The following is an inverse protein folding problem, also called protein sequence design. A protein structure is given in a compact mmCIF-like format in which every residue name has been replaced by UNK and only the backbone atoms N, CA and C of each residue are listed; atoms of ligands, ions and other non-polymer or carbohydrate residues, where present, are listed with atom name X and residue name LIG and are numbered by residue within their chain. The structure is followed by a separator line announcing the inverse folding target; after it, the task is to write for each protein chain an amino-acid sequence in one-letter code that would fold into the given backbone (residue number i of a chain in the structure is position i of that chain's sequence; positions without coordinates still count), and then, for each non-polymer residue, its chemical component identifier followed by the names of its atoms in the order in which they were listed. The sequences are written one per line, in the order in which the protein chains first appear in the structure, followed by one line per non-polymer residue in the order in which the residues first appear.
data_IF_445787452283
#
_entry.id   IF_445787452283
#
_cell.length_a   1.000
_cell.length_b   1.000
_cell.length_c   1.000
_cell.angle_alpha   90.00
_cell.angle_beta   90.00
_cell.angle_gamma   90.00
#
_symmetry.space_group_name_H-M   'P 1'
#
loop_
_entity.id
_entity.type
_entity.pdbx_description
1 polymer ?
#
# COMPACT_ATOMS: atom_id res chain seq x y z
N UNK A 1 -9.71 -9.73 4.48
CA UNK A 1 -10.21 -8.81 3.86
C UNK A 1 -11.00 -7.67 4.54
N UNK A 2 -11.25 -6.64 4.63
CA UNK A 2 -12.39 -6.33 5.50
C UNK A 2 -13.38 -4.69 4.49
N UNK A 3 -14.08 -4.78 4.05
CA UNK A 3 -15.58 -4.03 3.27
C UNK A 3 -15.46 -2.74 3.89
N UNK A 4 -15.47 -2.42 5.06
CA UNK A 4 -15.51 -1.01 5.79
C UNK A 4 -14.29 -0.42 5.57
N UNK A 5 -12.87 -1.32 6.16
CA UNK A 5 -11.84 -0.84 5.83
C UNK A 5 -11.72 0.20 4.50
N UNK A 6 -11.62 -0.59 3.55
CA UNK A 6 -12.00 -0.55 2.01
C UNK A 6 -12.55 0.43 1.74
N UNK A 7 -13.81 0.84 2.19
CA UNK A 7 -14.86 2.03 2.02
C UNK A 7 -14.59 3.03 2.56
N UNK A 8 -13.89 2.93 3.73
CA UNK A 8 -13.38 4.38 4.53
C UNK A 8 -11.80 4.68 3.35
N UNK A 9 -10.81 3.76 3.51
CA UNK A 9 -10.13 4.27 2.40
C UNK A 9 -10.13 4.72 1.37
N UNK A 10 -11.07 4.29 0.66
CA UNK A 10 -11.78 4.47 -0.76
C UNK A 10 -12.73 6.24 -0.76
N UNK A 11 -13.03 6.26 0.18
CA UNK A 11 -13.37 7.52 0.31
C UNK A 11 -12.85 8.72 0.45
N UNK A 12 -11.66 8.57 1.45
CA UNK A 12 -11.14 9.44 1.79
C UNK A 12 -9.38 9.63 0.70
N UNK A 13 -9.22 8.49 -0.22
CA UNK A 13 -8.55 8.87 -1.16
C UNK A 13 -9.04 10.04 -2.83
N UNK A 14 -10.08 9.97 -2.32
CA UNK A 14 -11.09 10.58 -3.34
C UNK A 14 -11.93 11.59 -3.24
N UNK A 15 -11.65 12.10 -1.61
CA UNK A 15 -12.01 13.96 -0.84
C UNK A 15 -10.19 14.63 -0.97
N UNK A 16 -9.18 13.94 -0.69
CA UNK A 16 -7.68 14.63 -0.75
C UNK A 16 -7.21 14.74 -1.48
N UNK A 17 -7.36 14.15 -2.79
CA UNK A 17 -7.20 14.55 -4.26
C UNK A 17 -5.38 13.98 -4.81
N UNK A 18 -5.13 13.17 -3.93
CA UNK A 18 -3.21 12.41 -3.54
C UNK A 18 -3.46 11.92 -4.96
N UNK A 19 -2.11 11.60 -5.60
CA UNK A 19 -1.83 10.93 -6.77
C UNK A 19 -0.53 10.21 -6.52
N UNK A 20 -0.82 9.07 -7.05
CA UNK A 20 0.36 7.69 -7.00
C UNK A 20 0.36 7.26 -5.59
N UNK A 21 1.40 6.84 -5.16
CA UNK A 21 1.48 6.06 -3.56
C UNK A 21 1.60 6.84 -2.80
N UNK A 22 0.76 6.25 -1.51
CA UNK A 22 0.10 6.56 -0.15
C UNK A 22 0.30 5.24 0.46
N UNK A 23 1.22 5.74 1.91
CA UNK A 23 1.12 5.05 2.78
C UNK A 23 0.16 5.18 4.28
N UNK A 24 -0.74 4.49 4.23
CA UNK A 24 -1.80 5.13 5.49
C UNK A 24 -1.68 4.25 6.80
N UNK A 25 -1.50 4.61 8.02
CA UNK A 25 -1.61 4.14 9.07
C UNK A 25 -2.88 4.33 9.69
N UNK A 26 -3.74 3.20 10.24
CA UNK A 26 -5.14 2.64 10.38
C UNK A 26 -5.53 1.96 11.74
N UNK A 27 -5.80 2.27 12.88
CA UNK A 27 -6.56 1.83 13.74
C UNK A 27 -7.60 0.98 14.06
N UNK A 28 -7.71 -0.38 14.49
CA UNK A 28 -8.98 -0.71 15.25
C UNK A 28 -9.23 -0.24 16.43
N UNK A 29 -10.48 -0.03 16.87
CA UNK A 29 -11.00 0.49 18.23
C UNK A 29 -11.97 0.02 18.07
N UNK A 30 -12.40 -1.34 18.58
CA UNK A 30 -13.87 -1.95 19.08
C UNK A 30 -14.13 -2.21 17.71
N UNK A 31 -13.94 -2.51 16.42
CA UNK A 31 -14.54 -2.52 15.12
C UNK A 31 -14.96 -1.15 14.03
N UNK A 32 -14.30 -0.32 14.99
CA UNK A 32 -13.99 0.79 14.16
C UNK A 32 -12.90 1.63 13.49
N UNK A 33 -12.81 2.12 12.44
CA UNK A 33 -11.36 2.21 11.89
C UNK A 33 -10.93 3.87 11.80
N UNK A 34 -9.82 4.09 12.21
CA UNK A 34 -9.32 5.57 12.58
C UNK A 34 -8.21 5.66 11.94
N UNK A 35 -8.23 6.33 10.98
CA UNK A 35 -7.13 7.01 10.00
C UNK A 35 -5.74 8.06 10.99
N UNK A 36 -4.69 7.89 10.92
CA UNK A 36 -3.71 8.16 12.31
C UNK A 36 -2.58 9.15 11.60
N UNK A 37 -2.24 8.15 10.51
CA UNK A 37 -1.33 8.94 9.66
C UNK A 37 -1.47 8.96 8.29
N UNK A 38 -0.81 9.70 7.42
CA UNK A 38 -0.97 10.17 5.71
C UNK A 38 0.43 10.18 5.69
N UNK A 39 0.89 9.39 4.39
CA UNK A 39 2.32 9.58 3.98
C UNK A 39 2.21 9.65 2.81
N UNK A 40 2.33 10.21 1.54
CA UNK A 40 1.72 10.47 0.17
C UNK A 40 3.81 9.69 -0.40
N UNK A 41 4.04 9.09 -0.37
CA UNK A 41 4.82 8.23 -0.02
C UNK A 41 5.15 6.55 -0.14
N UNK A 42 5.99 6.08 -0.28
CA UNK A 42 6.08 4.35 -0.07
C UNK A 42 6.10 3.83 1.44
N UNK A 43 5.15 3.26 2.09
CA UNK A 43 5.73 2.73 3.21
C UNK A 43 6.63 1.35 3.10
N UNK A 44 7.25 1.80 4.85
CA UNK A 44 8.13 0.94 5.09
C UNK A 44 7.25 -0.58 4.83
N UNK A 45 6.74 -1.18 4.75
CA UNK A 45 5.53 -2.31 4.66
C UNK A 45 5.43 -2.49 2.91
N UNK A 46 5.97 -1.09 1.79
CA UNK A 46 5.46 -2.01 0.22
C UNK A 46 6.26 -3.14 0.29
N UNK A 47 7.46 -3.98 0.28
CA UNK A 47 7.48 -5.13 0.23
C UNK A 47 6.82 -6.04 0.23
N UNK A 48 5.85 -6.22 1.40
CA UNK A 48 5.07 -7.00 1.53
C UNK A 48 4.11 -7.59 0.60
N UNK A 49 3.22 -6.07 -0.01
CA UNK A 49 2.10 -5.58 -0.52
C UNK A 49 2.95 -6.00 -2.34
N UNK A 50 4.36 -5.66 -2.03
CA UNK A 50 5.07 -6.50 -3.85
C UNK A 50 4.82 -8.09 -4.17
N UNK A 51 5.39 -8.27 -2.89
CA UNK A 51 5.30 -9.94 -2.95
C UNK A 51 4.61 -10.62 -2.29
N UNK A 52 2.91 -9.87 -2.01
CA UNK A 52 1.76 -10.46 -1.84
C UNK A 52 1.12 -10.31 -3.99
N UNK A 53 1.74 -9.86 -4.56
CA UNK A 53 1.26 -9.22 -6.51
C UNK A 53 0.35 -8.28 -6.59
N UNK A 54 0.97 -6.97 -5.51
CA UNK A 54 0.67 -5.72 -5.39
C UNK A 54 1.53 -4.58 -6.19
N UNK A 55 1.69 -4.68 -7.23
CA UNK A 55 3.37 -4.58 -8.11
C UNK A 55 2.82 -3.11 -8.26
N UNK A 56 2.99 -1.75 -7.65
CA UNK A 56 2.69 -0.40 -7.46
C UNK A 56 3.65 0.36 -8.39
N UNK A 57 4.81 -0.98 -8.88
CA UNK A 57 5.76 -0.03 -9.61
C UNK A 57 5.57 -0.28 -11.37
N UNK A 58 4.79 -1.19 -11.36
CA UNK A 58 3.89 -1.28 -13.04
C UNK A 58 2.84 -0.40 -12.58
N UNK A 59 2.15 -0.14 -11.92
CA UNK A 59 1.37 0.50 -11.93
C UNK A 59 1.79 2.28 -12.09
N UNK A 60 2.82 2.54 -11.22
CA UNK A 60 3.28 3.94 -11.82
C UNK A 60 3.94 3.97 -13.06
N UNK A 61 4.61 2.79 -13.83
CA UNK A 61 5.49 2.98 -15.30
C UNK A 61 3.91 3.04 -16.14
N UNK A 62 3.09 2.70 -16.11
CA UNK A 62 1.59 2.46 -16.93
C UNK A 62 1.07 3.95 -16.88
N UNK A 63 0.98 4.49 -15.56
CA UNK A 63 0.72 6.43 -15.64
C UNK A 63 1.87 6.96 -15.86
N UNK A 64 3.05 6.68 -15.87
CA UNK A 64 4.05 7.32 -16.82
C UNK A 64 3.80 7.64 -18.22
N UNK A 65 3.43 6.57 -18.42
CA UNK A 65 3.20 6.15 -20.21
C UNK A 65 1.47 6.81 -20.18
N UNK A 66 0.90 7.54 -19.72
CA UNK A 66 -0.73 8.02 -19.86
C UNK A 66 -1.99 7.12 -19.75
N UNK A 67 -1.63 5.96 -19.03
CA UNK A 67 -2.62 5.18 -18.98
C UNK A 67 -3.04 4.95 -17.90
N UNK A 68 -4.43 4.91 -17.82
CA UNK A 68 -4.74 4.23 -16.53
C UNK A 68 -4.99 3.32 -15.79
N UNK A 69 -4.78 2.68 -14.83
CA UNK A 69 -4.30 1.38 -14.25
C UNK A 69 -6.19 0.62 -14.17
N UNK A 70 -6.38 0.16 -13.74
CA UNK A 70 -7.08 -1.00 -13.54
C UNK A 70 -7.56 -1.29 -11.93
N UNK A 71 -8.88 -0.86 -11.15
CA UNK A 71 -9.38 -0.57 -9.90
C UNK A 71 -8.78 -2.71 -9.51
N UNK A 72 -7.94 -2.81 -8.78
CA UNK A 72 -7.74 -4.63 -7.95
C UNK A 72 -7.93 -4.56 -6.75
N UNK A 73 -8.65 -3.81 -5.66
CA UNK A 73 -8.71 -3.79 -4.58
C UNK A 73 -9.05 -4.96 -3.91
N UNK A 74 -8.45 -5.72 -3.15
CA UNK A 74 -8.54 -6.96 -2.46
C UNK A 74 -7.98 -7.58 -3.12
N UNK A 75 -7.34 -8.00 -4.78
CA UNK A 75 -6.85 -8.52 -5.49
C UNK A 75 -5.38 -9.47 -5.03
N UNK A 76 -5.66 -9.56 -3.93
CA UNK A 76 -4.21 -10.63 -3.42
C UNK A 76 -4.44 -11.61 -2.62
N UNK A 77 -3.03 -12.36 -2.00
CA UNK A 77 -3.79 -14.03 -1.18
C UNK A 77 -3.56 -13.24 0.20
N UNK A 78 -3.98 -13.40 1.18
CA UNK A 78 -4.38 -13.91 2.38
C UNK A 78 -3.24 -14.15 3.19
N UNK A 79 -2.85 -13.91 4.25
CA UNK A 79 -2.54 -15.26 5.17
C UNK A 79 -0.95 -15.09 4.92
N UNK A 80 -0.32 -14.35 4.05
CA UNK A 80 0.93 -13.66 3.99
C UNK A 80 1.69 -13.18 5.16
N UNK A 81 2.86 -13.47 5.58
CA UNK A 81 3.57 -13.13 6.47
C UNK A 81 4.93 -12.51 6.18
N UNK A 82 4.92 -11.37 6.47
CA UNK A 82 6.50 -10.70 6.18
C UNK A 82 7.17 -10.59 7.24
N UNK A 83 8.38 -11.06 7.50
CA UNK A 83 9.55 -10.84 8.67
C UNK A 83 10.67 -9.80 8.17
N UNK A 84 11.13 -8.99 8.38
CA UNK A 84 12.20 -8.30 8.04
C UNK A 84 13.72 -8.83 9.22
N UNK A 85 14.74 -9.39 8.42
CA UNK A 85 15.98 -9.16 9.27
C UNK A 85 17.29 -8.64 8.53
N UNK A 86 18.19 -8.38 9.38
CA UNK A 86 18.88 -7.17 9.23
C UNK A 86 19.58 -7.95 8.09
N UNK A 87 20.43 -7.22 6.93
CA UNK A 87 21.81 -7.43 6.50
C UNK A 87 22.83 -6.93 6.61
N UNK A 88 24.18 -7.52 6.84
CA UNK A 88 25.18 -6.54 6.72
C UNK A 88 26.29 -7.33 5.13
N UNK A 89 26.59 -6.28 4.77
CA UNK A 89 27.44 -6.38 3.46
C UNK A 89 28.71 -5.35 3.72
N UNK A 90 29.54 -6.85 4.18
CA UNK A 90 31.41 -5.94 4.16
C UNK A 90 31.55 -5.70 2.30
N UNK A 91 32.37 -4.76 1.31
CA UNK A 91 32.64 -4.40 0.51
C UNK A 91 34.38 -4.48 0.78
N UNK A 92 35.43 -4.83 0.02
CA UNK A 92 36.66 -4.77 0.25
C UNK A 92 36.29 -3.48 -1.45
N UNK A 93 37.49 -2.38 -1.48
CA UNK A 93 37.41 -1.96 -2.93
C UNK A 93 38.84 -2.18 -2.91
#
# INVERSE_FOLDING_TARGET
KDEKLFALIEKFVKEIGFKGQIDIDVFDIDGDYYISEVNPRFGGGYPHAYECGVDHMKLIVSNLQGKANEKMIGNYKENGYMMKYSEIKIKQV
#
